data_IF_457018827384
#
_entry.id   IF_457018827384
#
_cell.length_a   1.000
_cell.length_b   1.000
_cell.length_c   1.000
_cell.angle_alpha   90.00
_cell.angle_beta   90.00
_cell.angle_gamma   90.00
#
_symmetry.space_group_name_H-M   'P 1'
#
loop_
_entity.id
_entity.type
_entity.pdbx_description
1 polymer ?
#
# COMPACT_ATOMS: atom_id res chain seq x y z
N UNK A 1 -1.44 28.30 -11.61
CA UNK A 1 -1.47 27.66 -10.25
C UNK A 1 -0.26 26.54 -10.29
N UNK A 2 -0.13 26.58 -9.07
CA UNK A 2 1.32 25.93 -8.29
C UNK A 2 1.13 24.69 -8.34
N UNK A 3 0.47 23.67 -9.25
CA UNK A 3 0.42 22.28 -9.36
C UNK A 3 1.13 21.95 -10.62
N UNK A 4 1.32 20.54 -10.60
CA UNK A 4 1.65 19.90 -11.83
C UNK A 4 0.49 19.97 -13.01
N UNK A 5 0.82 20.00 -14.29
CA UNK A 5 -0.11 19.33 -15.08
C UNK A 5 -0.64 18.35 -15.13
N UNK A 6 -2.20 18.33 -15.13
CA UNK A 6 -3.39 17.22 -15.37
C UNK A 6 -3.41 16.77 -16.94
N UNK A 7 -2.39 17.52 -18.06
CA UNK A 7 -2.76 16.73 -19.38
C UNK A 7 -1.88 15.79 -19.51
N UNK A 8 -2.51 14.22 -19.86
CA UNK A 8 -1.77 13.10 -19.78
C UNK A 8 -1.76 12.33 -18.73
N UNK A 9 -1.89 13.08 -17.50
CA UNK A 9 -2.12 11.94 -16.37
C UNK A 9 -2.70 10.72 -16.64
N UNK A 10 -3.89 10.63 -17.31
CA UNK A 10 -4.89 9.76 -17.51
C UNK A 10 -5.91 9.89 -16.96
N UNK A 11 -7.10 8.92 -16.65
CA UNK A 11 -8.36 8.48 -16.01
C UNK A 11 -8.12 8.30 -14.66
N UNK A 12 -7.33 7.18 -14.97
CA UNK A 12 -6.65 6.00 -13.39
C UNK A 12 -6.07 7.27 -12.21
N UNK A 13 -5.09 8.20 -13.00
CA UNK A 13 -4.83 9.23 -11.79
C UNK A 13 -5.58 9.74 -11.39
N UNK A 14 -6.26 10.29 -12.14
CA UNK A 14 -7.35 11.00 -11.06
C UNK A 14 -8.49 10.29 -10.09
N UNK A 15 -9.04 9.09 -10.94
CA UNK A 15 -9.66 7.98 -9.78
C UNK A 15 -9.05 7.35 -8.41
N UNK A 16 -7.96 7.32 -8.89
CA UNK A 16 -6.91 6.57 -7.51
C UNK A 16 -6.86 7.98 -6.77
N UNK A 17 -6.44 9.14 -7.44
CA UNK A 17 -6.27 10.38 -6.03
C UNK A 17 -7.47 10.66 -5.20
N UNK A 18 -8.41 10.76 -6.18
CA UNK A 18 -9.95 11.40 -5.41
C UNK A 18 -10.35 10.53 -5.09
N UNK A 19 -10.59 9.23 -5.03
CA UNK A 19 -11.50 7.96 -4.35
C UNK A 19 -10.41 7.51 -3.72
N UNK A 20 -9.34 7.60 -3.51
CA UNK A 20 -8.44 7.53 -2.19
C UNK A 20 -8.59 8.76 -1.75
N UNK A 21 -9.30 10.06 -1.56
CA UNK A 21 -9.32 11.33 -0.77
C UNK A 21 -8.29 12.06 -1.14
N UNK A 22 -6.92 11.54 -1.60
CA UNK A 22 -5.73 12.32 -1.48
C UNK A 22 -5.76 13.77 -1.69
N UNK A 23 -7.09 13.69 -3.51
CA UNK A 23 -7.03 14.57 -3.72
C UNK A 23 -8.38 15.07 -3.51
N UNK A 24 -9.44 16.13 -3.34
CA UNK A 24 -8.14 17.67 -3.25
C UNK A 24 -7.71 17.95 -2.39
N UNK A 25 -6.60 18.37 -2.03
CA UNK A 25 -5.31 18.67 -1.13
C UNK A 25 -5.32 19.98 -1.12
N UNK A 26 -5.10 20.67 0.50
CA UNK A 26 -5.17 22.02 0.67
C UNK A 26 -4.34 22.46 1.34
N UNK A 27 -3.26 21.75 1.67
CA UNK A 27 -1.68 22.16 1.75
C UNK A 27 -0.54 21.95 0.85
N UNK A 28 0.39 22.12 0.91
CA UNK A 28 1.68 21.76 0.48
C UNK A 28 2.82 20.30 1.48
N UNK A 29 2.29 19.98 1.65
CA UNK A 29 2.76 18.93 2.44
C UNK A 29 4.36 18.28 1.46
N UNK A 30 5.23 17.72 1.98
CA UNK A 30 5.65 16.74 1.34
C UNK A 30 5.71 15.64 0.60
N UNK A 31 4.29 15.04 1.40
CA UNK A 31 3.52 13.95 0.65
C UNK A 31 2.13 14.17 1.01
N UNK A 32 1.02 13.73 0.14
CA UNK A 32 -0.29 13.87 0.18
C UNK A 32 -0.21 12.71 1.10
N UNK A 33 -1.51 12.63 1.97
CA UNK A 33 -1.86 11.23 3.13
C UNK A 33 -3.05 11.04 2.82
N UNK A 34 -3.71 9.68 2.47
CA UNK A 34 -5.24 9.36 2.52
C UNK A 34 -6.05 10.17 3.16
N UNK A 35 -7.08 10.52 2.73
CA UNK A 35 -7.97 11.41 3.76
C UNK A 35 -9.39 10.61 3.54
N UNK A 36 -10.77 10.66 4.14
CA UNK A 36 -11.85 10.68 3.55
C UNK A 36 -12.02 11.29 2.30
N UNK A 37 -13.04 10.80 1.67
CA UNK A 37 -12.97 11.48 0.12
C UNK A 37 -14.08 12.13 0.07
N UNK A 38 -14.27 13.38 -0.43
CA UNK A 38 -14.96 14.50 -0.81
C UNK A 38 -16.17 14.10 -1.69
N UNK A 39 -15.50 13.42 -3.09
CA UNK A 39 -16.62 13.07 -3.72
C UNK A 39 -16.89 11.91 -3.69
N UNK A 40 -18.05 11.23 -4.42
CA UNK A 40 -18.36 10.10 -4.28
C UNK A 40 -18.13 9.19 -5.64
N UNK A 41 -18.36 7.74 -5.73
CA UNK A 41 -17.65 7.32 -6.78
C UNK A 41 -18.14 8.40 -8.71
N UNK A 42 -19.91 8.82 -8.59
CA UNK A 42 -20.02 9.00 -9.82
C UNK A 42 -19.80 10.23 -10.28
N UNK A 43 -18.99 11.22 -9.06
CA UNK A 43 -18.23 12.20 -9.13
C UNK A 43 -16.87 11.85 -9.41
N UNK A 44 -16.13 11.04 -8.59
CA UNK A 44 -14.66 10.82 -9.64
C UNK A 44 -14.92 10.36 -10.94
N UNK A 45 -15.85 9.30 -11.28
CA UNK A 45 -15.79 8.96 -12.86
C UNK A 45 -16.05 10.27 -13.55
N UNK A 46 -16.87 10.94 -13.25
CA UNK A 46 -17.03 12.37 -14.51
C UNK A 46 -15.80 13.71 -14.07
N UNK A 47 -15.23 13.30 -13.03
CA UNK A 47 -13.72 13.78 -13.17
C UNK A 47 -12.78 13.46 -13.95
N UNK A 48 -12.67 12.09 -14.08
CA UNK A 48 -11.64 10.91 -14.55
C UNK A 48 -11.83 11.24 -16.06
N UNK A 49 -12.91 11.03 -15.89
CA UNK A 49 -13.73 11.36 -17.71
C UNK A 49 -13.61 12.71 -18.16
N UNK A 50 -13.55 13.49 -17.79
CA UNK A 50 -13.16 14.99 -18.03
C UNK A 50 -11.64 15.33 -18.32
N UNK A 51 -10.48 14.93 -17.15
CA UNK A 51 -9.13 14.92 -17.49
C UNK A 51 -8.76 13.86 -18.58
N UNK A 52 -9.27 12.86 -18.93
CA UNK A 52 -9.25 12.12 -19.81
C UNK A 52 -9.73 12.44 -21.79
N UNK A 53 -10.84 13.55 -21.09
CA UNK A 53 -10.54 14.23 -22.40
C UNK A 53 -9.89 15.07 -23.21
N UNK A 54 -9.08 15.66 -21.98
CA UNK A 54 -7.46 16.61 -22.37
C UNK A 54 -6.75 16.43 -23.16
N UNK A 55 -6.33 15.12 -22.69
CA UNK A 55 -5.23 14.28 -23.54
C UNK A 55 -5.63 12.57 -23.32
N UNK A 56 -4.58 12.14 -23.98
CA UNK A 56 -4.33 10.18 -24.20
C UNK A 56 -4.12 10.28 -22.37
N UNK A 57 -4.01 9.38 -21.55
CA UNK A 57 -3.38 8.40 -21.28
C UNK A 57 -4.08 7.34 -20.17
N UNK A 58 -3.01 6.64 -19.28
CA UNK A 58 -3.68 5.40 -18.68
C UNK A 58 -5.20 5.31 -18.59
N UNK A 59 -5.85 4.90 -18.85
CA UNK A 59 -7.57 4.33 -17.98
C UNK A 59 -8.21 4.29 -17.10
N UNK A 60 -8.67 4.86 -16.17
CA UNK A 60 -9.37 4.20 -14.84
C UNK A 60 -9.77 2.65 -15.13
N UNK A 61 -10.18 1.44 -14.39
CA UNK A 61 -10.49 0.21 -14.21
C UNK A 61 -11.37 -0.10 -13.09
N UNK A 62 -12.39 -0.77 -13.30
CA UNK A 62 -13.44 -0.94 -12.68
C UNK A 62 -12.69 -2.83 -11.85
N UNK A 63 -13.20 -2.98 -10.72
CA UNK A 63 -13.07 -3.84 -10.00
C UNK A 63 -13.70 -5.55 -11.14
N UNK A 64 -14.51 -5.23 -11.23
CA UNK A 64 -14.85 -6.23 -12.39
C UNK A 64 -13.94 -6.33 -13.23
N UNK A 65 -13.73 -5.26 -14.20
CA UNK A 65 -12.77 -5.62 -15.34
C UNK A 65 -11.33 -6.64 -14.59
N UNK A 66 -10.86 -6.12 -12.90
CA UNK A 66 -9.86 -7.33 -12.89
C UNK A 66 -10.54 -8.23 -12.01
N UNK A 67 -10.41 -9.38 -13.40
CA UNK A 67 -10.32 -10.88 -12.49
C UNK A 67 -9.10 -11.19 -12.00
N UNK A 68 -8.83 -10.76 -10.69
CA UNK A 68 -7.09 -11.18 -10.30
C UNK A 68 -7.19 -12.85 -9.58
N UNK A 69 -8.41 -13.03 -8.85
CA UNK A 69 -9.13 -14.18 -8.18
C UNK A 69 -8.55 -15.17 -9.64
N UNK A 70 -9.12 -15.22 -10.49
CA UNK A 70 -9.16 -16.15 -11.44
C UNK A 70 -8.01 -16.06 -12.48
N UNK A 71 -6.95 -15.16 -12.84
CA UNK A 71 -5.81 -15.12 -13.87
C UNK A 71 -4.66 -14.70 -12.76
N UNK A 72 -4.60 -13.71 -11.92
CA UNK A 72 -3.66 -13.86 -11.17
C UNK A 72 -2.75 -14.99 -10.92
N UNK A 73 -1.66 -15.05 -10.35
CA UNK A 73 -0.84 -16.42 -9.95
C UNK A 73 -0.30 -15.71 -8.81
N UNK A 74 -0.19 -16.21 -7.56
CA UNK A 74 -0.44 -16.07 -6.33
C UNK A 74 1.39 -16.85 -5.52
N UNK A 75 2.06 -17.45 -6.72
CA UNK A 75 3.17 -17.81 -6.08
C UNK A 75 4.37 -16.53 -7.20
N UNK A 76 3.81 -16.33 -8.47
CA UNK A 76 4.59 -15.42 -9.49
C UNK A 76 3.79 -13.84 -8.46
N UNK A 77 3.35 -13.71 -8.10
CA UNK A 77 2.90 -12.08 -7.32
C UNK A 77 3.57 -11.72 -5.95
N UNK A 78 3.88 -13.30 -5.29
CA UNK A 78 4.66 -12.64 -4.53
C UNK A 78 6.30 -12.65 -4.62
N UNK A 79 6.62 -13.44 -5.93
CA UNK A 79 8.10 -13.22 -6.27
C UNK A 79 8.18 -11.51 -7.04
N UNK A 80 7.28 -11.24 -7.71
CA UNK A 80 6.84 -9.96 -8.44
C UNK A 80 7.10 -9.12 -7.33
N UNK A 81 6.05 -8.93 -5.96
CA UNK A 81 6.08 -7.79 -5.07
C UNK A 81 7.36 -7.79 -4.05
N UNK A 82 8.23 -8.66 -4.07
CA UNK A 82 9.72 -8.85 -3.48
C UNK A 82 10.47 -8.15 -3.92
N UNK A 83 10.09 -8.41 -5.39
CA UNK A 83 11.12 -7.83 -6.41
C UNK A 83 11.24 -6.60 -6.66
N UNK A 84 10.09 -6.02 -6.46
CA UNK A 84 9.33 -4.59 -7.47
C UNK A 84 9.24 -3.56 -6.27
N UNK A 85 8.30 -4.65 -5.07
CA UNK A 85 7.59 -3.37 -4.09
C UNK A 85 7.78 -3.52 -2.89
N UNK A 86 8.33 -4.67 -2.05
CA UNK A 86 8.61 -4.54 -1.09
C UNK A 86 9.92 -3.87 -0.33
N UNK A 87 11.02 -3.49 -1.50
CA UNK A 87 11.63 -2.36 -0.76
C UNK A 87 11.24 -1.24 -0.40
N UNK A 88 9.76 -0.47 -0.56
CA UNK A 88 9.31 0.27 -0.17
C UNK A 88 8.02 0.19 0.69
N UNK A 89 7.38 -1.00 0.27
CA UNK A 89 5.97 -1.38 1.07
C UNK A 89 6.50 -2.57 1.98
N UNK A 90 7.20 -2.93 2.46
CA UNK A 90 7.66 -4.01 3.64
C UNK A 90 7.25 -5.41 2.93
N UNK A 91 8.06 -6.11 3.28
CA UNK A 91 7.62 -7.32 2.91
C UNK A 91 5.91 -8.36 2.80
N UNK A 92 5.55 -7.75 4.39
CA UNK A 92 4.30 -8.01 4.57
C UNK A 92 3.57 -7.08 4.09
N UNK A 93 3.83 -6.19 2.93
CA UNK A 93 3.30 -5.01 2.71
C UNK A 93 2.61 -3.67 3.49
N UNK A 94 3.39 -3.87 5.15
CA UNK A 94 2.57 -3.32 5.38
C UNK A 94 3.06 -1.71 5.32
N UNK A 95 3.86 -0.95 4.60
CA UNK A 95 4.64 0.18 4.41
C UNK A 95 6.04 0.05 4.80
N UNK A 96 6.97 1.79 4.70
CA UNK A 96 7.73 1.82 5.29
C UNK A 96 8.19 3.21 5.30
N UNK A 97 9.11 3.47 5.70
CA UNK A 97 9.83 4.96 5.54
C UNK A 97 10.74 5.13 4.51
N UNK A 98 10.44 6.29 3.91
CA UNK A 98 11.32 7.18 2.22
C UNK A 98 11.86 7.78 2.96
N UNK A 99 12.75 8.95 1.70
CA UNK A 99 13.41 9.80 2.18
C UNK A 99 13.10 11.24 2.76
N UNK A 100 13.12 12.06 2.67
CA UNK A 100 12.53 13.63 2.64
C UNK A 100 11.04 13.68 3.20
N UNK A 101 11.23 12.60 4.75
CA UNK A 101 9.88 13.15 4.99
C UNK A 101 8.76 12.26 4.62
N UNK A 102 8.52 10.97 3.46
CA UNK A 102 7.94 10.35 2.69
C UNK A 102 7.94 9.02 3.52
N UNK A 103 6.72 8.51 3.08
CA UNK A 103 6.60 6.90 3.75
C UNK A 103 5.47 6.09 2.25
N UNK A 104 6.15 4.77 2.50
CA UNK A 104 5.18 4.17 1.75
C UNK A 104 4.11 3.45 2.54
N UNK A 105 3.08 3.75 1.99
CA UNK A 105 1.48 3.37 3.05
C UNK A 105 1.92 1.98 3.19
N UNK A 106 0.61 1.42 3.98
CA UNK A 106 0.46 0.28 3.84
C UNK A 106 -0.48 0.06 2.89
N UNK A 107 -0.46 -1.19 1.71
CA UNK A 107 -1.40 -1.96 0.72
C UNK A 107 -2.19 -3.01 1.43
N UNK A 108 -2.51 -3.14 2.45
CA UNK A 108 -3.65 -3.69 3.16
C UNK A 108 -5.02 -3.46 3.23
N UNK A 109 -5.67 -3.58 3.07
CA UNK A 109 -7.26 -2.96 3.10
C UNK A 109 -7.36 -2.33 1.61
N UNK A 110 -6.95 -2.45 0.98
CA UNK A 110 -6.89 -1.20 -0.07
C UNK A 110 -7.49 -2.10 -1.50
N UNK A 111 -8.83 -1.13 -1.93
CA UNK A 111 -9.44 -1.67 -3.28
C UNK A 111 -8.88 -1.85 -4.07
N UNK A 112 -9.15 -3.10 -5.06
CA UNK A 112 -8.26 -3.69 -5.60
C UNK A 112 -8.03 -3.15 -7.00
N UNK A 113 -9.14 -2.34 -7.42
CA UNK A 113 -8.82 -1.16 -8.84
C UNK A 113 -7.69 0.00 -8.19
N UNK A 114 -7.73 0.40 -6.61
CA UNK A 114 -6.46 1.28 -6.57
C UNK A 114 -5.00 0.88 -6.59
N UNK A 115 -5.16 -0.37 -6.12
CA UNK A 115 -3.49 -1.48 -6.18
C UNK A 115 -3.22 -0.88 -7.69
N UNK A 116 -4.14 -1.62 -8.82
CA UNK A 116 -3.78 -1.76 -10.25
C UNK A 116 -3.84 -0.18 -10.44
N UNK A 117 -4.03 0.85 -10.02
CA UNK A 117 -3.98 2.49 -10.93
C UNK A 117 -2.67 2.49 -9.76
N UNK A 118 -2.34 2.35 -8.48
CA UNK A 118 -1.30 3.11 -8.44
C UNK A 118 -0.18 2.34 -8.82
N UNK A 119 0.03 1.16 -9.41
CA UNK A 119 0.98 0.49 -10.18
C UNK A 119 1.10 1.28 -11.69
N UNK A 120 0.31 1.53 -12.19
CA UNK A 120 0.40 1.94 -13.85
C UNK A 120 0.07 3.87 -13.54
N UNK A 121 0.08 4.53 -12.55
CA UNK A 121 0.15 5.57 -12.58
C UNK A 121 1.41 6.30 -11.75
N UNK A 122 2.16 5.33 -10.80
CA UNK A 122 3.18 5.76 -9.79
C UNK A 122 3.17 6.87 -8.92
N UNK A 123 2.02 7.01 -8.00
CA UNK A 123 1.27 8.20 -7.43
C UNK A 123 2.77 8.59 -6.26
N UNK A 124 2.77 10.18 -6.22
CA UNK A 124 4.12 10.46 -5.57
C UNK A 124 5.84 10.11 -6.12
N UNK A 125 6.01 9.19 -5.09
CA UNK A 125 7.46 8.33 -4.58
C UNK A 125 7.64 7.38 -5.36
N UNK A 126 6.04 6.71 -5.98
CA UNK A 126 5.93 5.32 -6.55
C UNK A 126 6.04 5.35 -7.81
N UNK A 127 7.42 4.41 -8.82
CA UNK A 127 7.98 4.52 -9.74
C UNK A 127 6.39 4.13 -10.54
N UNK A 128 6.51 4.24 -11.82
CA UNK A 128 5.39 3.64 -12.68
C UNK A 128 5.97 2.07 -13.62
N UNK A 129 4.82 1.30 -13.24
CA UNK A 129 4.66 0.02 -13.36
C UNK A 129 3.88 0.19 -14.98
N UNK A 130 4.45 0.34 -15.98
CA UNK A 130 4.38 0.28 -17.48
C UNK A 130 3.75 -0.85 -17.60
N UNK A 131 3.20 -1.45 -19.20
CA UNK A 131 2.74 -2.30 -19.30
C UNK A 131 4.49 -3.38 -19.77
N UNK A 132 5.87 -2.08 -20.51
CA UNK A 132 6.44 -3.16 -20.85
C UNK A 132 7.26 -3.25 -19.27
N UNK A 133 6.98 -3.00 -18.03
CA UNK A 133 8.22 -3.21 -16.62
C UNK A 133 7.33 -4.01 -16.17
N UNK A 134 5.86 -4.17 -15.82
CA UNK A 134 4.85 -5.43 -15.30
C UNK A 134 3.41 -4.94 -16.11
N UNK A 135 3.73 -6.55 -16.88
CA UNK A 135 2.18 -7.21 -17.76
C UNK A 135 1.03 -6.76 -16.90
N UNK A 136 -0.06 -6.38 -17.43
CA UNK A 136 -0.88 -6.79 -17.02
C UNK A 136 -1.73 -7.60 -15.96
N UNK A 137 -1.19 -9.23 -16.90
CA UNK A 137 -1.47 -10.31 -16.19
C UNK A 137 -0.29 -10.25 -14.88
N UNK A 138 1.20 -9.99 -14.74
CA UNK A 138 1.66 -10.25 -13.11
C UNK A 138 1.08 -9.00 -12.39
N UNK A 139 0.36 -7.84 -13.03
CA UNK A 139 -0.48 -7.03 -12.00
C UNK A 139 -1.47 -7.38 -11.52
N UNK A 140 -2.25 -8.33 -12.15
CA UNK A 140 -3.08 -9.00 -10.96
C UNK A 140 -2.72 -10.36 -10.59
N UNK A 141 -1.48 -10.87 -10.81
CA UNK A 141 -0.61 -11.92 -9.78
C UNK A 141 -0.18 -10.98 -8.52
N UNK A 142 0.23 -9.76 -8.40
CA UNK A 142 0.92 -9.15 -7.05
C UNK A 142 -0.74 -8.59 -6.93
N UNK A 143 -1.89 -8.73 -7.14
CA UNK A 143 -3.01 -8.25 -6.59
C UNK A 143 -3.89 -9.40 -5.79
N UNK A 144 -3.11 -10.74 -6.10
CA UNK A 144 -3.64 -11.66 -6.07
C UNK A 144 -3.08 -11.86 -4.57
N UNK A 145 -1.82 -11.39 -5.13
CA UNK A 145 -0.82 -12.26 -3.68
C UNK A 145 -0.71 -11.31 -2.64
N UNK A 146 -1.06 -9.87 -2.59
CA UNK A 146 -1.59 -8.74 -1.88
C UNK A 146 -2.93 -8.76 -1.12
N UNK A 147 -3.83 -9.44 -2.00
CA UNK A 147 -5.16 -9.97 -0.83
C UNK A 147 -4.98 -11.41 -0.32
N UNK A 148 -3.99 -11.83 -0.69
CA UNK A 148 -4.03 -13.39 0.18
C UNK A 148 -3.38 -13.01 1.22
N UNK A 149 -2.30 -11.78 1.31
CA UNK A 149 -1.16 -11.75 3.07
C UNK A 149 -2.08 -10.73 3.22
N UNK A 150 -3.64 -10.15 3.25
CA UNK A 150 -4.33 -9.02 4.01
C UNK A 150 -4.92 -10.67 5.02
N UNK A 151 -5.26 -12.07 4.12
CA UNK A 151 -6.01 -13.00 5.09
C UNK A 151 -5.38 -13.91 5.66
N UNK A 152 -4.17 -13.76 5.31
CA UNK A 152 -3.45 -14.89 5.78
C UNK A 152 -3.56 -15.12 7.57
N UNK A 153 -3.43 -16.31 7.73
CA UNK A 153 -3.92 -16.70 9.47
C UNK A 153 -2.26 -15.97 10.03
N UNK A 154 -2.32 -15.96 11.41
CA UNK A 154 -1.17 -15.51 12.42
C UNK A 154 -0.66 -17.14 12.74
N UNK A 155 0.61 -17.80 12.17
CA UNK A 155 1.18 -18.71 12.50
C UNK A 155 2.20 -18.41 13.49
N UNK A 156 1.83 -19.39 14.76
CA UNK A 156 3.01 -18.87 15.86
C UNK A 156 3.00 -17.66 16.99
N UNK A 157 1.64 -17.23 16.84
CA UNK A 157 0.92 -16.18 17.65
C UNK A 157 0.72 -14.69 16.99
N UNK A 158 0.83 -13.43 18.26
CA UNK A 158 0.38 -12.24 17.78
C UNK A 158 1.34 -12.18 16.97
N UNK A 159 0.89 -11.32 15.90
CA UNK A 159 1.58 -11.00 14.47
C UNK A 159 2.51 -9.55 14.76
N UNK A 160 2.23 -8.61 16.17
CA UNK A 160 3.05 -7.52 16.56
C UNK A 160 3.27 -6.87 15.06
N UNK A 161 1.87 -6.08 14.25
CA UNK A 161 1.66 -5.41 13.49
C UNK A 161 2.54 -5.95 11.73
N UNK A 162 3.48 -6.94 11.73
CA UNK A 162 3.88 -7.38 10.65
C UNK A 162 5.19 -7.00 10.10
N UNK A 163 5.26 -6.14 11.32
CA UNK A 163 6.49 -4.88 10.46
C UNK A 163 7.64 -5.42 10.54
N UNK A 164 8.24 -6.84 11.84
CA UNK A 164 9.09 -7.58 11.60
C UNK A 164 10.26 -7.15 13.20
N UNK A 165 11.50 -7.43 12.82
CA UNK A 165 12.18 -7.31 14.31
C UNK A 165 12.04 -6.82 15.55
N UNK A 166 11.91 -5.68 14.98
CA UNK A 166 11.77 -3.94 15.61
C UNK A 166 10.40 -3.90 16.34
N UNK A 167 9.43 -4.99 16.22
CA UNK A 167 8.31 -4.67 17.05
C UNK A 167 8.40 -5.91 17.93
N UNK A 168 8.54 -6.95 17.05
CA UNK A 168 9.26 -8.01 17.73
C UNK A 168 10.56 -8.01 19.12
N UNK A 169 11.26 -7.70 18.89
CA UNK A 169 12.19 -6.90 19.59
C UNK A 169 11.79 -6.11 20.96
N UNK A 170 11.42 -4.97 20.58
CA UNK A 170 10.41 -4.07 21.71
C UNK A 170 9.52 -5.16 22.62
N UNK A 171 8.75 -6.16 22.14
CA UNK A 171 7.95 -7.07 23.24
C UNK A 171 8.89 -7.75 23.82
N UNK A 172 10.42 -8.58 23.61
CA UNK A 172 10.98 -9.30 23.74
C UNK A 172 11.43 -8.72 24.89
N UNK A 173 11.69 -7.41 24.35
CA UNK A 173 12.45 -6.36 26.04
C UNK A 173 11.50 -6.47 27.01
N UNK A 174 10.75 -5.82 26.30
CA UNK A 174 9.68 -5.05 27.83
C UNK A 174 8.82 -6.30 28.74
N UNK A 175 8.40 -7.52 27.70
CA UNK A 175 7.58 -8.74 28.47
C UNK A 175 8.88 -9.89 29.08
N UNK A 176 9.67 -9.95 27.59
CA UNK A 176 11.17 -11.08 28.21
C UNK A 176 11.45 -10.65 29.00
N UNK A 177 12.75 -9.67 29.18
CA UNK A 177 13.39 -8.97 29.84
C UNK A 177 12.70 -8.96 30.89
N UNK A 178 11.53 -7.79 31.16
CA UNK A 178 11.13 -7.63 32.00
C UNK A 178 10.51 -8.30 32.91
N UNK A 179 10.03 -9.59 32.53
CA UNK A 179 9.61 -10.95 33.46
C UNK A 179 10.76 -11.56 33.77
N UNK A 180 12.43 -11.88 33.38
CA UNK A 180 12.91 -12.78 33.75
C UNK A 180 13.52 -11.97 35.05
N UNK A 181 14.18 -10.27 34.83
CA UNK A 181 14.29 -9.11 35.87
C UNK A 181 13.29 -9.41 36.83
N UNK A 182 12.04 -9.38 36.85
CA UNK A 182 10.54 -9.50 37.84
C UNK A 182 10.98 -10.97 39.07
N UNK A 183 11.80 -11.91 38.15
CA UNK A 183 11.62 -13.41 39.12
C UNK A 183 12.42 -13.33 39.64
N UNK A 184 13.90 -12.46 38.83
CA UNK A 184 14.98 -12.86 39.91
C UNK A 184 14.94 -11.88 40.63
N UNK A 185 14.75 -10.88 41.28
CA UNK A 185 13.91 -10.00 42.19
C UNK A 185 13.41 -10.53 43.33
N UNK A 186 12.25 -11.17 42.66
CA UNK A 186 11.61 -12.15 43.51
C UNK A 186 11.89 -13.09 44.12
N UNK A 187 13.03 -14.13 43.49
CA UNK A 187 13.60 -15.04 44.25
C UNK A 187 14.58 -14.38 45.00
N UNK A 188 15.30 -13.36 44.83
CA UNK A 188 16.22 -12.63 46.02
C UNK A 188 15.60 -12.48 46.99
N UNK A 189 14.80 -11.15 46.91
CA UNK A 189 13.67 -10.91 47.97
C UNK A 189 12.85 -11.83 49.12
N UNK A 190 13.07 -13.21 48.45
CA UNK A 190 12.19 -14.22 49.40
C UNK A 190 13.62 -15.61 50.01
N UNK A 191 14.92 -15.02 49.13
CA UNK A 191 15.45 -15.84 49.54
C UNK A 191 16.42 -14.87 51.34
N UNK A 192 15.61 -13.69 51.31
CA UNK A 192 16.19 -13.45 52.64
C UNK A 192 14.96 -13.49 53.93
#
# INVERSE_FOLDING_TARGET
>A
GVGPSLIGVGAASVDFQVATGRMPVADMSQQIARKDPVYNDQEVAALAAYVASLAPGPAAVTNEELAWERDGNMAQGGELFRNNCAMCHNLAGQGGALTQGKYAPTVMGVEVKHIYEAMITGPQAMPVFSETILTPQEKLSIIKWIKHAETEPQLGGAALGRVGPVTEGLVAWLLGLGLLIGVAVWLTAKAR
#
